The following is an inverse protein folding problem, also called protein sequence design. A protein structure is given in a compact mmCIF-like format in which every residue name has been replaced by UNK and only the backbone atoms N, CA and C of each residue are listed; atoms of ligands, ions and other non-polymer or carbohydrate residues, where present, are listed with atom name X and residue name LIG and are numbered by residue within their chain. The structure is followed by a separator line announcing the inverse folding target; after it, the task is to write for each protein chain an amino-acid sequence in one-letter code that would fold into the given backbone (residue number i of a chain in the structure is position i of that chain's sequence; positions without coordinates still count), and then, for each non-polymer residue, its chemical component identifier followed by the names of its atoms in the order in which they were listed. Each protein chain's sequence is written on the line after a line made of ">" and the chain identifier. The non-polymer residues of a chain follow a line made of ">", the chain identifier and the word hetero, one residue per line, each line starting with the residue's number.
data_IF_577483139141
#
_entry.id   IF_577483139141
#
_cell.length_a   1.000
_cell.length_b   1.000
_cell.length_c   1.000
_cell.angle_alpha   90.00
_cell.angle_beta   90.00
_cell.angle_gamma   90.00
#
_symmetry.space_group_name_H-M   'P 1'
#
loop_
_entity.id
_entity.type
_entity.pdbx_description
1 polymer ?
#
# COMPACT_ATOMS: atom_id res chain seq x y z
N UNK A 1 -22.45 -5.77 35.79
CA UNK A 1 -23.78 -6.48 35.83
C UNK A 1 -23.20 -7.56 37.21
N UNK A 2 -22.40 -8.22 37.20
CA UNK A 2 -21.81 -9.37 38.24
C UNK A 2 -21.61 -8.77 39.79
N UNK A 3 -21.13 -7.67 39.82
CA UNK A 3 -20.77 -6.50 41.17
C UNK A 3 -22.86 -6.45 41.68
N UNK A 4 -23.37 -6.21 40.54
CA UNK A 4 -24.73 -5.83 41.56
C UNK A 4 -25.55 -6.92 41.91
N UNK A 5 -25.47 -7.95 40.86
CA UNK A 5 -25.72 -9.89 41.08
C UNK A 5 -25.24 -10.25 42.87
N UNK A 6 -24.22 -9.77 42.68
CA UNK A 6 -23.25 -9.79 44.13
C UNK A 6 -23.79 -8.93 45.51
N UNK A 7 -24.35 -7.45 45.03
CA UNK A 7 -24.80 -7.14 46.04
C UNK A 7 -26.12 -7.27 46.35
N UNK A 8 -27.31 -7.54 45.15
CA UNK A 8 -28.65 -8.72 45.33
C UNK A 8 -28.86 -9.85 46.30
N UNK A 9 -27.95 -10.41 46.06
CA UNK A 9 -27.76 -11.88 46.77
C UNK A 9 -27.48 -11.48 48.06
N UNK A 10 -26.13 -10.33 48.77
CA UNK A 10 -26.04 -10.50 49.71
C UNK A 10 -27.17 -9.82 50.56
N UNK A 11 -28.01 -8.81 49.86
CA UNK A 11 -29.82 -8.52 50.54
C UNK A 11 -30.24 -9.60 50.74
N UNK A 12 -30.28 -10.49 49.79
CA UNK A 12 -31.45 -11.79 50.11
C UNK A 12 -30.58 -12.13 51.25
N UNK A 13 -29.67 -12.90 51.01
CA UNK A 13 -29.36 -13.09 52.21
C UNK A 13 -29.48 -12.92 53.46
N UNK A 14 -29.33 -11.40 53.82
CA UNK A 14 -29.75 -10.42 54.96
C UNK A 14 -30.93 -10.61 55.29
N UNK A 15 -31.83 -10.53 54.51
CA UNK A 15 -33.48 -10.67 54.37
C UNK A 15 -34.31 -12.21 55.04
N UNK A 16 -33.01 -12.98 54.46
CA UNK A 16 -33.55 -14.64 54.95
C UNK A 16 -33.48 -14.78 56.58
N UNK A 17 -32.05 -14.26 56.73
CA UNK A 17 -31.40 -14.19 58.14
C UNK A 17 -31.85 -13.34 59.23
N UNK A 18 -32.76 -11.57 58.84
CA UNK A 18 -33.14 -11.49 59.67
C UNK A 18 -34.68 -12.07 59.77
N UNK A 19 -35.44 -12.81 58.62
CA UNK A 19 -36.55 -13.14 59.04
C UNK A 19 -36.06 -14.88 59.79
N UNK A 20 -35.28 -15.46 59.63
CA UNK A 20 -35.08 -16.57 61.00
C UNK A 20 -34.98 -16.64 61.87
N UNK A 21 -33.94 -15.44 62.35
CA UNK A 21 -33.07 -15.07 63.52
C UNK A 21 -34.91 -13.94 64.58
N UNK A 22 -35.77 -13.55 63.78
CA UNK A 22 -37.13 -13.41 64.44
C UNK A 22 -38.28 -14.37 64.47
N UNK A 23 -37.83 -15.17 63.38
CA UNK A 23 -38.94 -16.36 63.64
C UNK A 23 -38.75 -16.78 64.97
N UNK A 24 -37.37 -17.14 65.36
CA UNK A 24 -36.99 -18.42 66.04
C UNK A 24 -37.54 -17.44 67.77
N UNK A 25 -37.26 -15.93 67.67
CA UNK A 25 -37.22 -14.81 68.79
C UNK A 25 -38.81 -15.42 69.28
N UNK A 26 -39.63 -15.26 68.19
CA UNK A 26 -41.51 -15.06 68.36
C UNK A 26 -41.93 -16.39 68.81
N UNK A 27 -41.10 -17.47 68.45
CA UNK A 27 -41.73 -19.00 69.13
C UNK A 27 -41.14 -18.84 70.43
N UNK A 28 -40.18 -18.57 71.15
CA UNK A 28 -39.73 -18.19 72.64
C UNK A 28 -40.47 -17.31 73.18
N UNK A 29 -41.38 -16.85 72.92
CA UNK A 29 -42.13 -15.31 73.66
C UNK A 29 -43.00 -15.06 73.28
N UNK A 30 -44.41 -15.49 73.31
CA UNK A 30 -45.46 -15.63 72.98
C UNK A 30 -45.80 -14.18 72.81
N UNK A 31 -45.41 -13.44 72.42
CA UNK A 31 -45.94 -11.95 71.65
C UNK A 31 -46.48 -11.75 70.61
N UNK A 32 -47.58 -10.84 71.03
CA UNK A 32 -48.51 -10.51 69.47
C UNK A 32 -47.74 -10.45 68.32
N UNK A 33 -48.01 -11.04 67.03
CA UNK A 33 -47.56 -10.98 65.64
C UNK A 33 -47.85 -9.48 65.52
N UNK A 34 -47.00 -8.46 64.78
CA UNK A 34 -46.97 -7.08 64.18
C UNK A 34 -47.38 -7.71 62.66
N UNK A 35 -48.71 -7.91 62.02
CA UNK A 35 -48.76 -8.09 60.45
C UNK A 35 -48.37 -6.79 60.09
N UNK A 36 -48.18 -5.99 59.74
CA UNK A 36 -47.37 -5.11 59.52
C UNK A 36 -46.02 -4.88 59.04
N UNK A 37 -45.01 -6.05 59.78
CA UNK A 37 -43.62 -5.95 60.02
C UNK A 37 -43.47 -7.01 58.83
N UNK A 38 -44.31 -7.90 59.07
CA UNK A 38 -44.63 -9.49 57.88
C UNK A 38 -44.71 -9.06 56.48
N UNK A 39 -45.60 -8.22 56.41
CA UNK A 39 -45.82 -7.40 55.44
C UNK A 39 -44.99 -6.75 54.48
N UNK A 40 -43.65 -5.68 55.44
CA UNK A 40 -42.82 -5.37 54.78
C UNK A 40 -41.91 -6.26 54.08
N UNK A 41 -41.38 -7.43 54.64
CA UNK A 41 -40.81 -8.51 54.52
C UNK A 41 -40.68 -8.88 52.84
N UNK A 42 -42.03 -9.21 53.28
CA UNK A 42 -43.01 -10.09 52.09
C UNK A 42 -42.78 -9.18 50.61
N UNK A 43 -42.82 -8.21 50.85
CA UNK A 43 -42.31 -6.80 50.26
C UNK A 43 -41.11 -6.23 49.55
N UNK A 44 -40.45 -7.21 50.34
CA UNK A 44 -38.47 -6.86 50.14
C UNK A 44 -38.25 -7.98 49.38
N UNK A 45 -38.95 -9.32 49.70
CA UNK A 45 -38.46 -10.29 49.05
C UNK A 45 -38.71 -10.47 47.69
N UNK A 46 -40.11 -9.80 47.11
CA UNK A 46 -40.49 -9.57 45.81
C UNK A 46 -39.97 -8.60 45.24
N UNK A 47 -39.23 -7.22 45.78
CA UNK A 47 -38.56 -6.45 44.70
C UNK A 47 -37.48 -6.86 44.69
N UNK A 48 -36.60 -7.94 45.73
CA UNK A 48 -35.12 -8.29 45.39
C UNK A 48 -35.92 -9.87 44.19
N UNK A 49 -36.53 -10.23 44.48
CA UNK A 49 -36.46 -11.18 42.64
C UNK A 49 -37.24 -10.42 41.79
N UNK A 50 -37.58 -9.45 41.90
CA UNK A 50 -37.61 -8.51 40.15
C UNK A 50 -36.58 -7.93 39.79
N UNK A 51 -35.55 -7.31 41.09
CA UNK A 51 -34.42 -7.25 40.64
C UNK A 51 -33.73 -8.20 39.67
N UNK A 52 -33.48 -9.56 40.54
CA UNK A 52 -33.14 -10.70 40.30
C UNK A 52 -33.11 -10.64 38.85
N UNK A 53 -34.80 -11.04 38.76
CA UNK A 53 -35.14 -11.30 37.06
C UNK A 53 -34.78 -10.05 36.42
N UNK A 54 -34.72 -8.62 36.64
CA UNK A 54 -33.96 -7.85 35.88
C UNK A 54 -32.76 -7.92 35.55
N UNK A 55 -31.69 -8.36 36.28
CA UNK A 55 -30.51 -8.11 36.14
C UNK A 55 -30.06 -9.47 35.48
N UNK A 56 -30.93 -10.37 35.01
CA UNK A 56 -31.00 -11.95 34.23
C UNK A 56 -31.49 -11.13 33.02
N UNK A 57 -32.37 -10.39 32.23
CA UNK A 57 -33.07 -9.65 31.21
C UNK A 57 -31.27 -9.08 31.04
N UNK A 58 -31.22 -7.90 32.18
CA UNK A 58 -30.04 -7.45 31.16
C UNK A 58 -28.77 -7.95 30.83
N UNK A 59 -28.17 -9.41 31.48
CA UNK A 59 -27.46 -10.10 31.44
C UNK A 59 -27.28 -10.93 29.85
N UNK A 60 -28.98 -11.03 29.53
CA UNK A 60 -28.75 -11.70 28.63
C UNK A 60 -29.03 -10.74 27.29
N UNK A 61 -29.36 -9.60 27.02
CA UNK A 61 -29.48 -8.62 26.68
C UNK A 61 -27.69 -8.39 26.21
N UNK A 62 -26.98 -8.28 27.28
CA UNK A 62 -25.35 -7.90 27.21
C UNK A 62 -24.93 -9.11 26.23
N UNK A 63 -25.07 -10.34 26.48
CA UNK A 63 -24.70 -11.41 25.83
C UNK A 63 -25.04 -11.44 24.32
N UNK A 64 -26.10 -11.51 23.76
CA UNK A 64 -26.47 -10.75 22.37
C UNK A 64 -26.27 -10.01 21.94
N UNK A 65 -25.96 -8.82 22.34
CA UNK A 65 -25.07 -7.54 22.04
C UNK A 65 -23.87 -7.44 21.57
N UNK A 66 -23.23 -8.71 22.71
CA UNK A 66 -22.04 -9.38 22.16
C UNK A 66 -21.63 -10.41 21.49
N UNK A 67 -22.74 -11.36 20.93
CA UNK A 67 -22.75 -12.01 19.51
C UNK A 67 -22.93 -10.78 18.80
N UNK A 68 -23.82 -10.75 18.23
CA UNK A 68 -24.43 -9.60 17.45
C UNK A 68 -22.85 -8.84 16.81
N UNK A 69 -22.29 -8.18 18.10
CA UNK A 69 -20.92 -7.38 17.72
C UNK A 69 -19.55 -8.33 17.01
N UNK A 70 -19.68 -9.53 17.58
CA UNK A 70 -19.09 -10.56 16.62
C UNK A 70 -19.10 -10.98 15.57
N UNK A 71 -20.64 -10.97 15.15
CA UNK A 71 -20.82 -11.17 13.85
C UNK A 71 -20.99 -10.35 12.99
N UNK A 72 -21.05 -8.89 13.22
CA UNK A 72 -21.00 -7.88 12.43
C UNK A 72 -19.46 -7.68 11.90
N UNK A 73 -18.43 -7.32 13.35
CA UNK A 73 -16.84 -7.73 12.56
C UNK A 73 -16.46 -8.57 12.11
N UNK A 74 -17.03 -9.94 12.29
CA UNK A 74 -16.64 -11.32 11.05
C UNK A 74 -17.19 -10.78 9.72
N UNK A 75 -18.48 -9.92 9.75
CA UNK A 75 -19.08 -9.44 8.48
C UNK A 75 -18.16 -8.33 7.92
N UNK A 76 -17.58 -7.59 8.15
CA UNK A 76 -17.07 -6.60 7.82
C UNK A 76 -15.84 -7.20 7.22
N UNK A 77 -15.30 -8.10 7.88
CA UNK A 77 -13.51 -8.67 7.64
C UNK A 77 -14.15 -9.18 6.28
N UNK A 78 -15.23 -9.97 6.25
CA UNK A 78 -15.79 -10.60 5.32
C UNK A 78 -15.67 -9.83 3.95
N UNK A 79 -16.71 -8.64 4.14
CA UNK A 79 -17.11 -8.02 3.29
C UNK A 79 -15.55 -6.91 2.63
N UNK A 80 -14.67 -6.45 3.55
CA UNK A 80 -13.18 -6.17 3.32
C UNK A 80 -12.32 -7.20 2.19
N UNK A 81 -12.31 -8.27 2.60
CA UNK A 81 -12.02 -9.66 2.15
C UNK A 81 -12.65 -9.59 0.33
N UNK A 82 -13.72 -9.33 0.37
CA UNK A 82 -14.56 -9.52 -0.97
C UNK A 82 -14.28 -8.06 -1.94
N UNK A 83 -14.33 -7.35 -1.36
CA UNK A 83 -13.91 -5.83 -1.64
C UNK A 83 -12.89 -5.95 -2.43
N UNK A 84 -11.23 -6.51 -1.43
CA UNK A 84 -10.30 -6.47 -2.22
C UNK A 84 -9.83 -7.55 -3.43
N UNK A 85 -10.90 -8.69 -3.63
CA UNK A 85 -10.90 -9.66 -4.57
C UNK A 85 -11.41 -9.00 -5.87
N UNK A 86 -12.59 -8.29 -5.58
CA UNK A 86 -13.56 -7.66 -6.47
C UNK A 86 -12.48 -6.38 -7.36
N UNK A 87 -11.95 -5.91 -6.72
CA UNK A 87 -10.73 -4.72 -7.23
C UNK A 87 -9.93 -5.36 -7.86
N UNK A 88 -9.29 -6.91 -7.41
CA UNK A 88 -8.30 -7.45 -8.02
C UNK A 88 -8.64 -7.83 -9.49
N UNK A 89 -9.88 -8.52 -9.45
CA UNK A 89 -10.53 -9.22 -10.78
C UNK A 89 -10.78 -7.92 -11.85
N UNK A 90 -11.08 -6.89 -11.32
CA UNK A 90 -11.31 -5.76 -12.05
C UNK A 90 -10.25 -4.90 -12.68
N UNK A 91 -9.09 -5.17 -11.64
CA UNK A 91 -7.55 -5.07 -12.50
C UNK A 91 -7.29 -6.12 -13.73
N UNK A 92 -7.28 -7.15 -12.90
CA UNK A 92 -7.14 -7.87 -14.15
C UNK A 92 -7.75 -7.83 -15.37
N UNK A 93 -9.11 -7.58 -15.57
CA UNK A 93 -9.92 -7.37 -16.70
C UNK A 93 -9.88 -5.94 -17.19
N UNK A 94 -8.86 -5.79 -16.85
CA UNK A 94 -8.26 -4.24 -17.87
C UNK A 94 -6.78 -4.55 -17.93
N UNK A 95 -6.16 -5.77 -17.72
CA UNK A 95 -4.35 -5.89 -18.05
C UNK A 95 -4.78 -6.23 -19.42
N UNK A 96 -4.00 -5.32 -20.21
CA UNK A 96 -3.60 -5.76 -21.44
C UNK A 96 -1.82 -5.87 -21.14
N UNK A 97 -1.54 -6.89 -22.61
CA UNK A 97 0.17 -6.86 -22.79
C UNK A 97 0.78 -5.61 -23.17
N UNK A 98 1.99 -5.77 -22.75
CA UNK A 98 2.69 -4.71 -23.20
C UNK A 98 3.36 -4.87 -24.56
N UNK A 99 3.26 -5.57 -25.30
CA UNK A 99 3.43 -5.45 -26.87
C UNK A 99 2.39 -4.64 -27.36
N UNK A 100 1.15 -4.25 -27.01
CA UNK A 100 0.44 -3.34 -27.73
C UNK A 100 1.29 -1.91 -27.26
N UNK A 101 2.10 -1.61 -27.09
CA UNK A 101 3.51 -0.60 -27.58
C UNK A 101 4.24 -0.89 -27.79
N UNK A 102 4.54 -2.16 -28.60
CA UNK A 102 6.42 -2.43 -29.54
C UNK A 102 5.45 -2.15 -30.77
N UNK A 103 4.98 -1.80 -31.13
CA UNK A 103 4.64 -0.78 -32.49
C UNK A 103 5.28 0.27 -32.83
N UNK A 104 4.64 1.21 -31.32
CA UNK A 104 5.01 2.40 -30.97
C UNK A 104 6.70 2.69 -30.84
N UNK A 105 7.08 2.09 -30.03
CA UNK A 105 8.13 2.38 -29.33
C UNK A 105 9.50 1.94 -30.64
N UNK A 106 9.20 0.75 -31.34
CA UNK A 106 9.82 0.56 -32.49
C UNK A 106 10.09 1.83 -33.37
N UNK A 107 8.57 2.13 -33.60
CA UNK A 107 8.56 3.21 -34.75
C UNK A 107 9.63 4.78 -33.85
N UNK A 108 9.51 4.87 -32.97
CA UNK A 108 10.32 5.83 -32.21
C UNK A 108 11.81 5.66 -32.72
N UNK A 109 12.49 4.41 -32.22
CA UNK A 109 13.37 4.17 -31.98
C UNK A 109 14.43 4.32 -34.15
N UNK A 110 12.94 4.11 -34.68
CA UNK A 110 13.88 3.63 -36.47
C UNK A 110 13.53 5.72 -36.54
N UNK A 111 12.58 6.51 -36.30
CA UNK A 111 12.69 7.86 -36.37
C UNK A 111 13.71 8.21 -36.11
N UNK A 112 14.03 8.71 -34.55
CA UNK A 112 14.80 8.86 -33.75
C UNK A 112 16.36 8.87 -34.82
N UNK A 113 16.70 7.09 -34.91
CA UNK A 113 17.72 6.88 -34.98
C UNK A 113 18.19 7.27 -36.55
N UNK A 114 16.93 7.54 -37.74
CA UNK A 114 17.36 8.42 -38.65
C UNK A 114 17.74 9.77 -38.66
N UNK A 115 16.81 10.50 -37.92
CA UNK A 115 17.32 12.00 -37.78
C UNK A 115 18.12 11.82 -37.13
N UNK A 116 19.13 11.45 -36.03
CA UNK A 116 20.47 11.46 -35.90
C UNK A 116 21.41 10.87 -36.68
N UNK A 117 20.82 10.55 -37.98
CA UNK A 117 22.09 10.18 -38.91
C UNK A 117 22.57 8.28 -37.87
N UNK A 118 22.04 7.55 -37.05
CA UNK A 118 22.75 6.61 -36.16
C UNK A 118 22.01 4.85 -36.87
N UNK A 119 22.61 3.92 -36.32
CA UNK A 119 22.16 2.76 -36.67
C UNK A 119 21.60 2.05 -35.43
N UNK A 120 20.31 1.78 -35.01
CA UNK A 120 20.10 1.17 -33.82
C UNK A 120 18.87 0.39 -33.71
N UNK A 121 18.71 -0.15 -33.00
CA UNK A 121 18.08 -1.81 -33.08
C UNK A 121 17.11 -1.68 -31.43
N UNK A 122 16.62 -1.99 -31.58
CA UNK A 122 15.13 -2.30 -30.41
C UNK A 122 15.19 -3.94 -29.95
N UNK A 123 15.30 -4.20 -29.21
CA UNK A 123 15.13 -5.47 -28.63
C UNK A 123 13.93 -5.64 -27.11
N UNK A 124 13.26 -6.64 -27.34
CA UNK A 124 11.98 -6.28 -26.55
C UNK A 124 11.95 -7.22 -25.38
N UNK A 125 11.98 -8.08 -24.87
CA UNK A 125 11.89 -9.25 -23.75
C UNK A 125 10.98 -8.94 -23.15
N UNK A 126 10.39 -10.54 -22.72
CA UNK A 126 9.00 -9.91 -21.93
C UNK A 126 8.00 -9.49 -22.33
N UNK A 127 7.52 -9.17 -23.44
CA UNK A 127 6.64 -8.04 -23.78
C UNK A 127 4.69 -9.09 -23.90
N UNK A 128 4.62 -10.16 -23.43
CA UNK A 128 3.58 -10.90 -22.83
C UNK A 128 3.13 -10.49 -21.76
N UNK A 129 4.07 -9.67 -20.61
CA UNK A 129 3.90 -9.53 -19.36
C UNK A 129 2.82 -8.39 -19.52
N UNK A 130 1.43 -8.83 -18.57
CA UNK A 130 -0.11 -7.99 -18.18
C UNK A 130 0.19 -7.09 -17.70
N UNK A 131 0.04 -5.96 -18.06
CA UNK A 131 -0.29 -4.23 -17.55
C UNK A 131 -1.77 -3.79 -17.22
N UNK A 132 -2.03 -2.90 -16.36
CA UNK A 132 -3.30 -2.52 -16.32
C UNK A 132 -3.25 -1.76 -17.18
N UNK A 133 -4.39 -1.03 -18.39
CA UNK A 133 -4.03 -0.32 -19.18
C UNK A 133 -3.69 1.58 -18.83
N UNK A 134 -4.49 1.86 -17.46
CA UNK A 134 -3.91 3.34 -17.37
C UNK A 134 -2.27 3.13 -16.93
N UNK A 135 -1.73 2.00 -16.43
CA UNK A 135 -0.34 2.10 -15.90
C UNK A 135 0.47 1.99 -17.45
N UNK A 136 0.09 1.18 -18.60
CA UNK A 136 0.19 1.13 -19.59
C UNK A 136 0.70 2.45 -20.38
N UNK A 137 -0.90 3.31 -20.26
CA UNK A 137 -1.23 4.63 -20.92
C UNK A 137 0.18 5.78 -20.53
N UNK A 138 0.45 5.38 -18.78
CA UNK A 138 1.42 6.54 -18.33
C UNK A 138 2.82 5.97 -18.27
N UNK A 139 2.85 4.51 -18.49
CA UNK A 139 4.42 4.50 -18.64
C UNK A 139 4.88 4.59 -20.12
N UNK A 140 3.96 5.02 -21.41
CA UNK A 140 4.38 5.05 -22.51
C UNK A 140 5.45 6.26 -23.28
N UNK A 141 5.11 7.60 -22.54
CA UNK A 141 5.71 8.98 -22.45
C UNK A 141 7.29 8.72 -21.64
N UNK A 142 7.21 8.36 -20.69
CA UNK A 142 8.37 8.20 -20.22
C UNK A 142 9.34 7.10 -20.66
N UNK A 143 8.70 6.04 -21.44
CA UNK A 143 9.72 5.26 -22.25
C UNK A 143 10.02 5.41 -23.33
N UNK A 144 9.54 6.40 -24.35
CA UNK A 144 9.75 7.48 -25.76
C UNK A 144 11.03 8.38 -25.09
N UNK A 145 10.63 8.68 -23.59
CA UNK A 145 11.59 9.40 -23.52
C UNK A 145 13.24 9.03 -23.11
N UNK A 146 13.34 8.23 -22.67
CA UNK A 146 14.39 7.23 -22.26
C UNK A 146 14.72 6.55 -23.47
N UNK A 147 13.90 6.11 -24.22
CA UNK A 147 14.56 5.59 -25.78
C UNK A 147 15.47 6.84 -26.40
N UNK A 148 14.66 7.97 -26.90
CA UNK A 148 15.69 9.22 -27.32
C UNK A 148 17.02 9.66 -26.62
N UNK A 149 17.01 9.28 -25.21
CA UNK A 149 18.34 9.74 -24.40
C UNK A 149 19.16 8.68 -24.74
N UNK A 150 18.84 7.80 -24.79
CA UNK A 150 19.74 6.15 -25.39
C UNK A 150 19.83 6.49 -26.95
N UNK A 151 19.38 7.07 -27.97
CA UNK A 151 19.83 7.31 -29.04
C UNK A 151 20.67 8.36 -29.32
N UNK A 152 20.28 9.28 -28.63
CA UNK A 152 20.57 10.75 -28.23
C UNK A 152 22.22 10.94 -27.72
N UNK A 153 22.21 10.57 -26.24
CA UNK A 153 23.24 10.62 -25.85
C UNK A 153 23.91 8.97 -25.32
N UNK A 154 23.40 8.19 -25.32
CA UNK A 154 23.91 6.94 -24.82
C UNK A 154 24.61 6.10 -26.46
N UNK A 155 24.16 6.35 -27.14
CA UNK A 155 24.50 5.65 -28.82
C UNK A 155 25.60 6.36 -29.30
N UNK A 156 26.64 5.69 -29.91
CA UNK A 156 27.73 6.54 -30.38
C UNK A 156 27.60 6.69 -32.29
N UNK A 157 27.83 7.55 -32.61
CA UNK A 157 27.30 7.40 -34.51
C UNK A 157 28.71 6.29 -34.59
N UNK A 158 27.36 5.72 -35.96
CA UNK A 158 28.24 3.99 -36.44
C UNK A 158 29.64 4.31 -36.74
N UNK A 159 30.46 5.07 -37.08
CA UNK A 159 32.00 5.57 -37.14
C UNK A 159 32.96 5.00 -36.10
N UNK A 160 32.18 5.92 -35.19
CA UNK A 160 33.21 6.02 -33.54
C UNK A 160 32.72 4.99 -33.11
N UNK A 161 31.52 3.83 -33.05
CA UNK A 161 31.24 2.79 -33.20
C UNK A 161 32.60 1.56 -33.21
N UNK A 162 32.83 2.12 -34.99
CA UNK A 162 33.35 1.28 -35.39
C UNK A 162 35.05 0.70 -34.90
N UNK A 163 35.18 2.58 -34.62
CA UNK A 163 36.34 2.56 -33.70
C UNK A 163 36.81 2.25 -33.20
N UNK A 164 35.86 1.99 -31.94
CA UNK A 164 35.68 1.54 -30.99
C UNK A 164 35.95 -0.09 -30.65
N UNK A 165 35.68 -0.69 -31.62
CA UNK A 165 35.63 -2.35 -31.98
C UNK A 165 34.33 -2.70 -31.81
N UNK A 166 33.46 -1.81 -31.27
CA UNK A 166 31.84 -2.28 -31.43
C UNK A 166 30.72 -2.30 -32.73
N UNK A 167 29.95 -3.22 -32.70
CA UNK A 167 29.27 -3.27 -34.09
C UNK A 167 28.37 -1.89 -34.48
N UNK A 168 28.46 -1.64 -35.71
CA UNK A 168 27.89 -0.33 -36.27
C UNK A 168 26.53 -0.18 -36.14
N UNK A 169 25.82 -1.23 -35.57
CA UNK A 169 24.12 -1.21 -35.37
C UNK A 169 24.37 -1.29 -33.48
N UNK A 170 23.82 -0.07 -32.64
CA UNK A 170 23.65 0.40 -31.80
C UNK A 170 22.80 -0.88 -31.00
N UNK A 171 22.84 -1.38 -30.13
CA UNK A 171 21.46 -2.26 -29.02
C UNK A 171 21.02 -1.57 -27.89
N UNK A 172 19.32 -1.50 -28.17
CA UNK A 172 18.81 -1.24 -27.10
C UNK A 172 18.20 -2.18 -26.27
N UNK A 173 18.39 -2.58 -25.40
CA UNK A 173 17.01 -3.82 -24.75
C UNK A 173 16.71 -3.04 -23.69
N UNK A 174 15.06 -3.54 -23.78
CA UNK A 174 14.05 -3.43 -22.92
C UNK A 174 13.30 -4.62 -22.36
N UNK A 175 13.45 -4.97 -21.06
CA UNK A 175 13.43 -6.19 -20.31
C UNK A 175 12.39 -5.87 -20.00
N UNK A 176 10.96 -6.91 -19.65
CA UNK A 176 10.09 -6.52 -18.67
C UNK A 176 9.79 -8.02 -18.00
N UNK A 177 10.35 -7.95 -16.67
CA UNK A 177 9.87 -9.01 -15.30
C UNK A 177 9.17 -9.06 -14.93
N UNK A 178 7.91 -9.65 -14.48
CA UNK A 178 6.76 -10.18 -13.12
C UNK A 178 7.39 -10.52 -11.94
N UNK A 179 7.69 -9.54 -10.78
CA UNK A 179 7.98 -10.07 -9.56
C UNK A 179 7.46 -10.07 -8.13
N UNK A 180 6.87 -11.32 -8.38
CA UNK A 180 5.66 -11.57 -7.45
C UNK A 180 4.36 -10.57 -7.79
N UNK A 181 4.45 -9.06 -6.97
CA UNK A 181 3.59 -8.01 -7.25
C UNK A 181 3.48 -6.84 -8.24
N UNK A 182 5.27 -7.14 -8.55
CA UNK A 182 5.38 -6.07 -9.38
C UNK A 182 6.44 -6.36 -10.52
N UNK A 183 6.12 -5.76 -11.10
CA UNK A 183 6.53 -4.98 -12.91
C UNK A 183 7.86 -4.69 -13.22
N UNK A 184 9.23 -5.59 -12.78
CA UNK A 184 9.86 -4.46 -13.39
C UNK A 184 10.17 -4.57 -14.63
N UNK A 185 10.98 -3.27 -15.47
CA UNK A 185 10.78 -2.88 -16.23
C UNK A 185 12.54 -2.28 -16.25
N UNK A 186 13.20 -2.97 -17.17
CA UNK A 186 14.60 -2.48 -17.10
C UNK A 186 15.01 -2.24 -18.85
N UNK A 187 15.86 -0.87 -18.82
CA UNK A 187 16.42 -0.59 -20.04
C UNK A 187 17.71 -0.50 -20.10
N UNK A 188 18.47 -0.86 -20.92
CA UNK A 188 19.86 -1.28 -21.52
C UNK A 188 20.17 -0.22 -22.61
N UNK A 189 21.14 0.34 -23.10
CA UNK A 189 21.67 0.57 -24.48
C UNK A 189 23.47 0.07 -24.12
N UNK A 190 23.85 -0.54 -25.15
CA UNK A 190 25.23 -0.66 -25.44
C UNK A 190 26.40 0.36 -25.94
N UNK A 191 25.74 1.97 -25.52
CA UNK A 191 26.60 3.53 -25.99
C UNK A 191 27.65 3.36 -24.96
N UNK A 192 28.08 4.49 -24.91
CA UNK A 192 29.63 5.19 -24.52
C UNK A 192 29.39 4.98 -22.68
N UNK A 193 27.96 4.88 -22.51
CA UNK A 193 27.29 5.29 -20.99
C UNK A 193 27.91 6.85 -20.59
N UNK A 194 27.77 6.95 -19.73
CA UNK A 194 27.85 8.09 -18.49
C UNK A 194 28.80 8.96 -18.69
N UNK A 195 29.39 9.70 -19.38
CA UNK A 195 30.79 10.70 -19.06
C UNK A 195 30.89 11.26 -17.85
N UNK A 196 31.61 10.48 -16.84
CA UNK A 196 31.33 11.12 -15.40
C UNK A 196 31.96 12.58 -15.17
N UNK A 197 33.16 12.64 -15.71
CA UNK A 197 34.10 14.04 -16.12
C UNK A 197 33.24 15.06 -16.45
N UNK A 198 32.34 14.69 -17.42
CA UNK A 198 31.31 15.64 -17.74
C UNK A 198 30.47 15.73 -16.92
N UNK A 199 29.99 15.59 -16.55
CA UNK A 199 28.96 15.32 -15.25
C UNK A 199 29.47 15.66 -13.96
N UNK A 200 30.61 15.28 -13.56
CA UNK A 200 31.36 16.18 -12.40
C UNK A 200 31.83 18.06 -12.55
N UNK A 201 31.95 17.94 -13.91
CA UNK A 201 32.47 19.54 -14.42
C UNK A 201 31.19 20.18 -14.12
N UNK A 202 29.97 19.48 -14.79
CA UNK A 202 28.47 20.70 -14.74
C UNK A 202 28.18 20.69 -13.46
N UNK A 203 28.11 19.57 -12.78
CA UNK A 203 27.61 19.96 -10.82
C UNK A 203 28.35 20.36 -10.34
N UNK A 204 30.23 20.87 -10.25
CA UNK A 204 30.81 22.14 -9.91
C UNK A 204 30.30 23.31 -10.47
N UNK A 205 30.09 23.36 -11.54
CA UNK A 205 29.74 24.90 -12.49
C UNK A 205 28.43 25.39 -11.70
N UNK A 206 27.35 24.34 -11.85
CA UNK A 206 26.13 24.82 -10.85
C UNK A 206 25.83 24.67 -9.15
N UNK A 207 27.17 24.68 -8.55
CA UNK A 207 27.41 24.20 -7.46
C UNK A 207 26.75 23.22 -6.53
N UNK A 208 26.52 22.23 -7.09
CA UNK A 208 26.17 21.05 -6.77
C UNK A 208 27.01 20.49 -5.92
N UNK A 209 28.06 20.21 -6.22
CA UNK A 209 29.05 19.87 -6.00
C UNK A 209 30.64 20.77 -5.27
N UNK A 210 31.15 20.69 -4.07
CA UNK A 210 32.51 21.48 -3.58
C UNK A 210 33.37 21.42 -4.42
N UNK A 211 34.26 21.86 -4.95
CA UNK A 211 35.92 21.75 -5.40
C UNK A 211 36.53 20.95 -4.14
N UNK A 212 37.25 19.87 -4.52
CA UNK A 212 37.52 18.48 -3.62
C UNK A 212 37.19 17.74 -3.11
N UNK A 213 35.60 17.85 -3.12
CA UNK A 213 34.70 16.91 -2.42
C UNK A 213 34.72 15.44 -3.39
N UNK A 214 35.14 14.51 -2.73
CA UNK A 214 35.12 13.31 -3.12
C UNK A 214 33.53 12.60 -3.10
N UNK A 215 33.42 12.10 -4.28
CA UNK A 215 32.13 11.46 -4.65
C UNK A 215 32.23 10.94 -5.37
N UNK A 216 31.94 9.82 -4.95
CA UNK A 216 31.73 8.20 -5.46
C UNK A 216 30.85 8.08 -6.62
N UNK A 217 31.32 7.65 -7.98
CA UNK A 217 30.47 7.08 -9.49
C UNK A 217 29.39 7.12 -9.10
N UNK A 218 28.48 6.19 -8.17
CA UNK A 218 26.92 6.23 -8.49
C UNK A 218 26.21 7.21 -7.60
N UNK A 219 27.11 8.40 -7.03
CA UNK A 219 26.35 9.25 -6.44
C UNK A 219 26.43 10.50 -7.44
N UNK A 220 27.20 10.24 -8.08
CA UNK A 220 27.69 11.06 -9.31
C UNK A 220 26.11 10.44 -10.41
N UNK A 221 26.08 9.67 -10.72
CA UNK A 221 25.13 9.57 -11.29
C UNK A 221 23.44 9.73 -10.89
N UNK A 222 23.44 9.31 -9.65
CA UNK A 222 22.02 9.89 -8.69
C UNK A 222 21.82 11.48 -8.75
N UNK A 223 23.05 12.39 -9.58
CA UNK A 223 22.93 13.46 -9.74
C UNK A 223 21.88 13.84 -11.39
N UNK A 224 22.08 12.48 -12.18
CA UNK A 224 21.23 12.72 -13.12
C UNK A 224 19.82 12.84 -12.88
N UNK A 225 19.28 12.07 -12.34
CA UNK A 225 17.93 12.31 -11.39
C UNK A 225 17.53 13.55 -11.40
N UNK A 226 18.34 13.96 -10.75
CA UNK A 226 18.29 15.34 -9.96
C UNK A 226 17.95 16.33 -11.27
N UNK A 227 18.20 15.94 -12.05
CA UNK A 227 18.29 17.09 -13.61
C UNK A 227 19.32 17.81 -13.94
N UNK A 228 20.41 17.36 -13.52
CA UNK A 228 21.75 17.41 -14.14
C UNK A 228 21.72 16.51 -15.90
N UNK A 229 22.25 16.94 -16.68
CA UNK A 229 22.20 16.72 -17.96
C UNK A 229 23.69 16.81 -18.10
N UNK A 230 24.23 15.93 -19.08
CA UNK A 230 25.52 15.83 -19.95
C UNK A 230 25.22 16.64 -21.22
N UNK A 231 24.22 16.72 -21.80
CA UNK A 231 24.39 17.40 -22.91
C UNK A 231 24.45 19.07 -22.62
N UNK A 232 25.44 19.42 -24.03
CA UNK A 232 25.52 21.20 -23.76
C UNK A 232 24.76 22.22 -24.33
N UNK A 233 23.38 20.98 -25.23
CA UNK A 233 22.31 22.36 -25.67
C UNK A 233 20.90 21.91 -25.45
N UNK A 234 20.30 22.30 -25.38
CA UNK A 234 18.82 21.85 -25.47
C UNK A 234 18.48 22.00 -26.56
N UNK A 235 18.43 20.58 -27.31
CA UNK A 235 18.02 20.30 -28.45
C UNK A 235 15.90 19.71 -27.84
N UNK A 236 15.07 20.33 -29.05
CA UNK A 236 14.02 19.70 -29.43
C UNK A 236 13.61 18.46 -29.22
N UNK A 237 14.65 17.32 -29.64
CA UNK A 237 14.84 16.16 -29.60
C UNK A 237 15.50 15.36 -27.90
N UNK A 238 16.22 16.12 -27.08
CA UNK A 238 16.68 15.83 -25.92
C UNK A 238 15.66 15.97 -25.31
N UNK A 239 14.63 17.11 -25.05
CA UNK A 239 13.47 17.82 -23.79
C UNK A 239 14.20 18.78 -22.97
N UNK A 240 13.05 19.49 -22.35
CA UNK A 240 13.81 20.58 -21.82
C UNK A 240 14.31 20.09 -20.04
N UNK A 241 15.08 19.48 -20.10
CA UNK A 241 16.55 19.41 -19.03
C UNK A 241 15.38 19.05 -18.12
N UNK A 242 14.65 17.88 -18.23
CA UNK A 242 13.53 17.55 -16.99
C UNK A 242 14.21 16.47 -16.63
N UNK A 243 14.84 16.00 -15.25
CA UNK A 243 15.56 14.75 -15.22
C UNK A 243 14.65 13.99 -14.85
N UNK A 244 14.87 12.07 -15.27
CA UNK A 244 13.66 11.52 -14.95
C UNK A 244 13.40 11.56 -13.77
N UNK A 245 12.30 12.44 -13.12
CA UNK A 245 10.85 12.28 -12.20
C UNK A 245 10.11 11.05 -12.18
#
# INVERSE_FOLDING_TARGET
>A
ISRLRGQLREVEIQADSQLQSRASLLDERNRDFDPLEFDRYTRLQELTRLMAESLHDATSIQQDLLANLGETESALLQQARISRNVQQELMRMRAVPFSTLNGRLYRIVRQVARDLGKNAELEIEGSQVELDRGVLEKIGAPLEHMLRNALAHGLEAPRARMAAGKPETGRIALTLRQESNEIALVMSDDGAGLDLDTLRGKALDKGILRRGQEVTETELVQLVFAGLSTADEVTELSGRGVGMD
#
